data_IF_041822367759
#
_entry.id   IF_041822367759
#
_cell.length_a   1.000
_cell.length_b   1.000
_cell.length_c   1.000
_cell.angle_alpha   90.00
_cell.angle_beta   90.00
_cell.angle_gamma   90.00
#
_symmetry.space_group_name_H-M   'P 1'
#
loop_
_entity.id
_entity.type
_entity.pdbx_description
1 polymer ?
#
# COMPACT_ATOMS: atom_id res chain seq x y z
N UNK A 1 14.33 -32.88 5.43
CA UNK A 1 13.78 -31.79 5.80
C UNK A 1 13.32 -31.47 7.58
N UNK A 2 13.76 -30.39 8.44
CA UNK A 2 12.95 -30.76 9.30
C UNK A 2 11.70 -30.31 9.61
N UNK A 3 10.90 -30.90 10.01
CA UNK A 3 9.33 -30.37 10.02
C UNK A 3 9.09 -29.33 10.87
N UNK A 4 8.66 -28.52 9.64
CA UNK A 4 8.30 -27.51 10.56
C UNK A 4 7.35 -27.26 11.45
N UNK A 5 7.56 -27.08 12.90
CA UNK A 5 6.46 -27.20 14.02
C UNK A 5 5.92 -25.64 13.92
N UNK A 6 4.30 -26.34 14.01
CA UNK A 6 3.31 -25.34 14.44
C UNK A 6 2.89 -25.07 15.34
N UNK A 7 2.51 -24.18 16.14
CA UNK A 7 2.02 -23.69 17.40
C UNK A 7 0.45 -24.95 17.58
N UNK A 8 0.00 -25.36 18.31
CA UNK A 8 -1.28 -26.11 18.92
C UNK A 8 -2.20 -25.28 18.24
N UNK A 9 -2.32 -23.84 18.70
CA UNK A 9 -3.34 -23.14 18.25
C UNK A 9 -3.72 -23.22 17.07
N UNK A 10 -2.50 -22.78 15.90
CA UNK A 10 -2.69 -22.59 14.37
C UNK A 10 -3.28 -24.18 13.92
N UNK A 11 -2.88 -25.18 14.14
CA UNK A 11 -3.41 -26.92 14.22
C UNK A 11 -5.02 -26.58 14.47
N UNK A 12 -5.13 -26.24 15.33
CA UNK A 12 -6.75 -26.06 15.86
C UNK A 12 -7.69 -25.45 15.30
N UNK A 13 -7.02 -24.15 15.39
CA UNK A 13 -7.87 -22.85 13.97
C UNK A 13 -8.08 -24.11 13.05
N UNK A 14 -7.12 -23.94 12.30
CA UNK A 14 -7.09 -24.82 10.31
C UNK A 14 -8.16 -25.86 10.58
N UNK A 15 -8.09 -26.87 11.46
CA UNK A 15 -8.81 -27.83 11.68
C UNK A 15 -10.89 -27.74 12.26
N UNK A 16 -10.72 -26.40 12.63
CA UNK A 16 -12.09 -25.78 12.67
C UNK A 16 -12.54 -24.90 11.65
N UNK A 17 -11.97 -24.94 10.38
CA UNK A 17 -12.26 -24.16 9.33
C UNK A 17 -12.65 -25.12 8.57
N UNK A 18 -14.30 -25.17 8.74
CA UNK A 18 -15.18 -25.64 7.35
C UNK A 18 -15.07 -25.33 5.79
N UNK A 19 -14.65 -24.96 5.23
CA UNK A 19 -14.30 -23.97 3.69
C UNK A 19 -15.71 -23.58 3.41
N UNK A 20 -16.19 -24.95 3.15
CA UNK A 20 -17.51 -24.88 2.26
C UNK A 20 -18.85 -24.46 3.27
N UNK A 21 -18.76 -24.36 4.46
CA UNK A 21 -20.12 -22.83 5.25
C UNK A 21 -19.14 -21.87 6.10
N UNK A 22 -17.96 -21.33 5.30
CA UNK A 22 -17.87 -19.70 5.76
C UNK A 22 -18.78 -18.93 4.38
N UNK A 23 -19.16 -17.48 5.04
CA UNK A 23 -19.68 -16.68 4.55
C UNK A 23 -18.48 -16.54 3.26
N UNK A 24 -18.89 -16.10 2.06
CA UNK A 24 -18.54 -15.68 0.56
C UNK A 24 -19.43 -15.09 0.05
N UNK A 25 -18.61 -14.48 -1.13
CA UNK A 25 -19.40 -13.48 -2.02
C UNK A 25 -18.46 -14.02 -3.62
N UNK A 26 -19.31 -13.34 -4.30
CA UNK A 26 -18.93 -13.89 -5.95
C UNK A 26 -17.74 -12.98 -6.01
N UNK A 27 -16.34 -13.41 -6.85
CA UNK A 27 -14.94 -12.75 -7.14
C UNK A 27 -15.51 -11.47 -8.11
N UNK A 28 -16.63 -11.82 -8.60
CA UNK A 28 -17.11 -10.41 -9.41
C UNK A 28 -17.30 -9.33 -8.19
N UNK A 29 -17.94 -9.77 -7.44
CA UNK A 29 -18.51 -8.82 -6.24
C UNK A 29 -17.55 -8.41 -5.57
N UNK A 30 -16.29 -8.72 -5.20
CA UNK A 30 -15.05 -8.22 -4.29
C UNK A 30 -15.40 -7.25 -3.73
N UNK A 31 -15.72 -6.05 -4.05
CA UNK A 31 -16.02 -4.57 -3.66
C UNK A 31 -16.59 -4.53 -2.38
N UNK A 32 -17.94 -5.96 -2.34
CA UNK A 32 -18.57 -6.20 -0.97
C UNK A 32 -17.91 -6.70 0.11
N UNK A 33 -16.92 -7.12 -0.15
CA UNK A 33 -16.07 -7.71 0.94
C UNK A 33 -16.25 -6.80 2.10
N UNK A 34 -15.85 -7.94 3.19
CA UNK A 34 -15.53 -6.74 4.54
C UNK A 34 -14.49 -6.29 5.15
N UNK A 35 -14.40 -5.15 6.01
CA UNK A 35 -13.75 -4.11 6.07
C UNK A 35 -12.55 -5.08 7.65
N UNK A 36 -13.15 -6.07 7.70
CA UNK A 36 -11.91 -7.19 8.81
C UNK A 36 -10.89 -7.76 7.88
N UNK A 37 -9.81 -8.91 8.80
CA UNK A 37 -8.83 -9.22 8.07
C UNK A 37 -9.01 -10.95 8.97
N UNK A 38 -8.34 -11.88 8.21
CA UNK A 38 -8.35 -13.36 8.54
C UNK A 38 -7.68 -14.01 7.35
N UNK A 39 -8.17 -15.29 7.05
CA UNK A 39 -8.20 -16.32 5.83
C UNK A 39 -8.84 -16.12 4.80
N UNK A 40 -8.96 -16.05 3.38
CA UNK A 40 -9.30 -16.11 2.48
C UNK A 40 -9.50 -17.19 1.32
N UNK A 41 -10.26 -18.20 0.89
CA UNK A 41 -10.15 -19.48 -0.11
C UNK A 41 -10.64 -18.74 -1.27
N UNK A 42 -10.09 -18.87 -2.43
CA UNK A 42 -10.81 -18.26 -3.68
C UNK A 42 -11.05 -19.79 -4.63
N UNK A 43 -12.43 -19.99 -4.89
CA UNK A 43 -12.61 -21.24 -5.77
C UNK A 43 -13.79 -21.51 -5.94
N UNK A 44 -14.06 -22.42 -6.70
CA UNK A 44 -15.34 -22.93 -6.93
C UNK A 44 -16.02 -23.43 -6.15
N UNK A 45 -17.24 -24.14 -6.10
CA UNK A 45 -17.82 -25.37 -4.99
C UNK A 45 -17.45 -26.65 -4.91
N UNK A 46 -16.77 -26.87 -6.12
CA UNK A 46 -16.03 -27.98 -6.63
C UNK A 46 -14.68 -28.16 -6.04
N UNK A 47 -14.18 -27.11 -5.71
CA UNK A 47 -12.70 -26.52 -5.42
C UNK A 47 -12.65 -25.60 -4.78
N UNK A 48 -12.92 -25.72 -3.59
CA UNK A 48 -13.60 -24.29 -2.84
C UNK A 48 -12.07 -23.86 -2.13
N UNK A 49 -10.64 -24.85 -2.50
CA UNK A 49 -9.73 -23.95 -2.19
C UNK A 49 -8.81 -23.82 -3.33
N UNK A 50 -8.89 -23.65 -4.46
CA UNK A 50 -8.11 -23.55 -5.44
C UNK A 50 -7.07 -22.10 -5.49
N UNK A 51 -7.17 -21.44 -4.59
CA UNK A 51 -5.87 -20.67 -3.90
C UNK A 51 -6.44 -20.24 -2.04
N UNK A 52 -5.37 -20.52 -1.60
CA UNK A 52 -5.75 -19.55 -0.52
C UNK A 52 -4.79 -18.70 0.01
N UNK A 53 -5.19 -17.79 1.09
CA UNK A 53 -4.28 -16.30 1.07
C UNK A 53 -4.89 -15.63 2.55
N UNK A 54 -4.40 -15.13 2.78
CA UNK A 54 -4.45 -13.54 4.63
C UNK A 54 -4.62 -12.47 3.66
N UNK A 55 -5.18 -12.20 4.61
CA UNK A 55 -5.21 -10.48 4.71
C UNK A 55 -5.86 -9.26 5.65
N UNK A 56 -5.12 -8.39 6.04
CA UNK A 56 -5.84 -8.04 7.34
C UNK A 56 -6.68 -6.86 7.29
N UNK A 57 -7.20 -6.80 5.70
CA UNK A 57 -8.32 -6.01 5.34
C UNK A 57 -8.90 -6.26 4.51
N UNK A 58 -10.03 -7.69 4.45
CA UNK A 58 -10.15 -8.47 2.78
C UNK A 58 -10.88 -7.28 1.79
N UNK A 59 -11.59 -6.30 2.16
CA UNK A 59 -12.31 -5.34 0.82
C UNK A 59 -10.86 -4.50 0.42
N UNK A 60 -9.83 -4.18 1.05
CA UNK A 60 -8.27 -4.22 0.32
C UNK A 60 -7.60 -4.99 -0.35
N UNK A 61 -8.00 -6.37 0.16
CA UNK A 61 -6.54 -7.43 -0.42
C UNK A 61 -6.49 -7.41 -1.89
N UNK A 62 -8.14 -7.31 -2.40
CA UNK A 62 -8.14 -7.71 -3.68
C UNK A 62 -7.81 -6.22 -4.71
N UNK A 63 -7.49 -4.85 -3.86
CA UNK A 63 -6.89 -4.28 -5.28
C UNK A 63 -5.44 -4.42 -5.72
N UNK A 64 -5.16 -4.24 -6.86
CA UNK A 64 -3.72 -4.93 -7.29
C UNK A 64 -3.70 -6.45 -7.19
N UNK A 65 -3.91 -7.19 -6.86
CA UNK A 65 -3.94 -8.85 -6.33
C UNK A 65 -2.93 -9.44 -7.08
N UNK A 66 -1.39 -9.57 -6.78
CA UNK A 66 -0.64 -10.59 -7.44
C UNK A 66 -1.08 -11.97 -8.61
N UNK A 67 -2.39 -11.97 -7.91
CA UNK A 67 -2.64 -13.37 -8.63
C UNK A 67 -4.23 -13.56 -9.39
N UNK A 68 -4.06 -11.92 -9.51
CA UNK A 68 -5.28 -11.18 -10.58
C UNK A 68 -5.68 -12.28 -11.89
N UNK A 69 -4.05 -12.37 -12.28
CA UNK A 69 -4.19 -13.07 -13.57
C UNK A 69 -5.13 -14.80 -13.39
N UNK A 70 -4.56 -15.38 -12.29
CA UNK A 70 -4.62 -16.83 -12.07
C UNK A 70 -6.60 -17.24 -11.79
N UNK A 71 -6.80 -15.96 -11.21
CA UNK A 71 -8.23 -15.75 -10.48
C UNK A 71 -9.29 -15.38 -12.15
N UNK A 72 -9.04 -14.38 -13.20
CA UNK A 72 -9.12 -14.47 -14.25
C UNK A 72 -9.02 -15.72 -15.09
N UNK A 73 -8.14 -16.51 -14.86
CA UNK A 73 -8.31 -17.98 -15.76
C UNK A 73 -9.23 -18.32 -14.94
N UNK A 74 -9.46 -18.64 -13.85
CA UNK A 74 -10.77 -19.43 -13.19
C UNK A 74 -11.93 -19.30 -13.21
N UNK A 75 -11.87 -17.64 -13.68
CA UNK A 75 -13.31 -16.96 -14.33
C UNK A 75 -13.58 -17.71 -15.63
N UNK A 76 -13.13 -17.68 -16.43
CA UNK A 76 -13.00 -17.98 -17.86
C UNK A 76 -13.12 -19.44 -17.72
N UNK A 77 -12.80 -20.48 -17.40
CA UNK A 77 -12.50 -21.72 -17.26
C UNK A 77 -14.12 -21.79 -16.10
N UNK A 78 -14.55 -21.48 -15.22
CA UNK A 78 -15.81 -21.88 -14.74
C UNK A 78 -16.83 -20.89 -14.18
N UNK A 79 -16.87 -19.96 -15.05
CA UNK A 79 -18.30 -18.88 -14.88
C UNK A 79 -17.84 -18.32 -13.98
N UNK A 80 -18.38 -16.61 -14.50
CA UNK A 80 -18.30 -15.70 -13.31
C UNK A 80 -19.58 -15.89 -12.02
N UNK A 81 -20.25 -16.03 -12.35
CA UNK A 81 -21.33 -17.09 -10.95
C UNK A 81 -20.83 -17.88 -10.66
N UNK A 82 -19.48 -18.43 -10.56
CA UNK A 82 -19.05 -19.68 -9.37
C UNK A 82 -18.06 -19.65 -9.42
N UNK A 83 -17.03 -18.33 -9.23
CA UNK A 83 -15.98 -18.49 -8.49
C UNK A 83 -16.18 -17.37 -7.27
N UNK A 84 -16.08 -17.89 -6.15
CA UNK A 84 -16.43 -16.97 -4.50
C UNK A 84 -14.81 -17.34 -4.33
N UNK A 85 -14.96 -15.72 -3.05
CA UNK A 85 -14.48 -15.56 -2.05
C UNK A 85 -14.84 -15.97 -1.29
N UNK A 86 -14.82 -17.34 -0.26
CA UNK A 86 -14.90 -17.69 0.98
C UNK A 86 -14.12 -17.03 2.07
N UNK A 87 -14.30 -16.44 3.09
CA UNK A 87 -13.77 -16.09 4.25
C UNK A 87 -13.76 -16.41 5.63
N UNK A 88 -12.80 -16.50 6.40
CA UNK A 88 -12.74 -16.89 7.83
C UNK A 88 -11.86 -15.47 8.38
N UNK A 89 -12.80 -14.96 9.33
CA UNK A 89 -12.37 -13.54 10.23
C UNK A 89 -11.43 -14.41 11.39
N UNK A 90 -10.25 -13.09 11.38
CA UNK A 90 -9.45 -13.57 12.61
C UNK A 90 -9.96 -13.53 14.04
N UNK A 91 -9.82 -13.91 14.88
CA UNK A 91 -10.39 -13.82 16.12
C UNK A 91 -9.31 -12.33 16.50
N UNK A 92 -10.10 -11.31 17.26
CA UNK A 92 -9.63 -10.21 18.20
C UNK A 92 -8.60 -10.85 19.38
N UNK A 93 -7.14 -9.89 18.64
CA UNK A 93 -5.95 -10.26 19.38
C UNK A 93 -4.88 -9.00 18.86
N UNK A 94 -4.23 -9.00 19.64
CA UNK A 94 -2.93 -8.04 19.19
C UNK A 94 -2.55 -8.16 18.28
N UNK A 95 -2.01 -7.05 17.09
CA UNK A 95 -2.24 -7.05 16.31
C UNK A 95 -0.32 -7.90 15.63
N UNK A 96 0.41 -7.42 16.42
CA UNK A 96 2.05 -8.35 16.93
C UNK A 96 1.78 -10.10 16.13
N UNK A 97 0.82 -10.73 17.39
CA UNK A 97 0.53 -11.65 17.28
C UNK A 97 -0.76 -11.98 16.15
N UNK A 98 -1.28 -11.39 15.71
CA UNK A 98 -2.46 -11.70 14.62
C UNK A 98 -1.59 -11.54 13.59
N UNK A 99 -0.28 -10.74 12.94
CA UNK A 99 0.27 -11.13 12.03
C UNK A 99 1.14 -12.35 11.54
N UNK A 100 1.73 -12.89 13.04
CA UNK A 100 2.80 -14.00 12.99
C UNK A 100 1.51 -15.50 12.93
N UNK A 101 0.52 -15.27 13.96
CA UNK A 101 -0.84 -16.27 13.66
C UNK A 101 -1.08 -16.48 12.34
N UNK A 102 -2.07 -15.57 11.77
CA UNK A 102 -2.10 -15.69 10.27
C UNK A 102 -1.19 -15.64 9.20
N UNK A 103 0.13 -15.51 9.44
CA UNK A 103 0.64 -16.42 8.47
C UNK A 103 1.28 -17.49 8.93
N UNK A 104 1.54 -18.06 9.60
CA UNK A 104 1.82 -19.61 10.17
C UNK A 104 0.31 -20.83 10.15
N UNK A 105 -0.82 -19.49 10.17
CA UNK A 105 -2.08 -20.53 9.80
C UNK A 105 -2.29 -20.25 7.80
N UNK A 106 -1.81 -19.38 7.37
CA UNK A 106 -1.95 -19.38 5.89
C UNK A 106 -1.06 -20.31 5.47
N UNK A 107 0.70 -20.53 6.25
CA UNK A 107 1.22 -21.78 5.55
C UNK A 107 0.96 -22.99 5.65
N UNK A 108 0.35 -23.21 6.89
CA UNK A 108 -0.57 -25.13 7.85
C UNK A 108 -1.26 -24.83 6.40
N UNK A 109 -1.90 -24.17 6.10
CA UNK A 109 -3.67 -24.47 5.43
C UNK A 109 -3.18 -24.71 4.35
N UNK A 110 -2.08 -23.95 3.38
CA UNK A 110 -1.73 -24.45 2.27
C UNK A 110 -0.45 -25.52 1.91
N UNK A 111 0.11 -25.64 3.32
CA UNK A 111 0.84 -26.85 2.97
C UNK A 111 -0.17 -28.39 2.65
N UNK A 112 -1.30 -28.21 3.73
CA UNK A 112 -2.30 -29.27 3.82
C UNK A 112 -3.15 -29.54 3.35
N UNK A 113 -3.40 -28.61 2.41
CA UNK A 113 -4.53 -28.37 0.83
C UNK A 113 -3.57 -28.38 -0.73
N UNK A 114 -5.04 -29.64 -0.93
CA UNK A 114 -4.10 -29.21 -2.79
C UNK A 114 -4.77 -27.78 -3.40
N UNK A 115 -3.84 -27.55 -3.38
CA UNK A 115 -4.18 -25.84 -3.80
C UNK A 115 -3.71 -25.81 -5.39
N UNK A 116 -4.45 -25.42 -6.09
CA UNK A 116 -3.83 -25.28 -7.17
C UNK A 116 -3.28 -23.72 -7.93
N UNK A 117 -3.27 -22.59 -7.62
CA UNK A 117 -2.84 -21.23 -7.24
C UNK A 117 -1.77 -21.13 -6.63
N UNK A 118 -1.40 -21.56 -5.50
CA UNK A 118 -0.71 -21.23 -4.74
C UNK A 118 0.90 -21.91 -4.78
N UNK A 119 1.17 -22.86 -5.60
CA UNK A 119 2.22 -23.41 -5.97
C UNK A 119 2.95 -23.96 -7.61
N UNK A 120 1.81 -22.79 -8.24
CA UNK A 120 2.06 -22.86 -10.26
C UNK A 120 3.03 -22.92 -10.26
N UNK A 121 4.17 -23.58 -11.15
CA UNK A 121 5.57 -23.67 -12.03
C UNK A 121 5.38 -22.14 -12.97
N UNK A 122 4.49 -22.60 -13.40
CA UNK A 122 4.48 -21.40 -14.31
C UNK A 122 3.64 -19.52 -13.58
N UNK A 123 3.88 -19.28 -12.63
CA UNK A 123 3.68 -18.11 -11.96
C UNK A 123 4.48 -17.02 -12.27
N UNK A 124 4.51 -16.98 -13.72
CA UNK A 124 5.19 -16.04 -14.65
C UNK A 124 5.75 -16.57 -15.49
N UNK A 125 5.72 -15.67 -16.93
CA UNK A 125 6.93 -15.54 -17.88
C UNK A 125 8.10 -15.30 -17.12
N UNK A 126 9.67 -15.74 -17.22
CA UNK A 126 10.68 -15.33 -16.88
C UNK A 126 11.47 -14.32 -17.54
N UNK A 127 9.94 -13.37 -17.78
CA UNK A 127 10.46 -11.81 -18.08
C UNK A 127 11.29 -11.80 -16.70
N UNK A 128 12.58 -11.62 -16.73
CA UNK A 128 12.82 -11.03 -14.98
C UNK A 128 11.78 -9.82 -14.35
N UNK A 129 11.01 -10.73 -13.64
CA UNK A 129 10.85 -10.12 -12.48
C UNK A 129 11.70 -10.50 -11.79
N UNK A 130 12.82 -9.54 -11.47
CA UNK A 130 13.75 -8.90 -11.11
C UNK A 130 13.28 -9.05 -10.11
N UNK A 131 12.62 -9.72 -8.65
CA UNK A 131 11.87 -9.01 -8.08
C UNK A 131 12.55 -7.85 -7.41
N UNK A 132 11.35 -6.89 -7.73
CA UNK A 132 12.51 -5.48 -7.90
C UNK A 132 12.92 -5.42 -6.52
N UNK A 133 13.93 -5.31 -6.70
CA UNK A 133 14.86 -5.35 -4.88
C UNK A 133 14.24 -4.35 -4.64
N UNK A 134 12.96 -4.28 -3.71
CA UNK A 134 12.61 -2.58 -3.03
C UNK A 134 14.10 -2.35 -2.70
N UNK A 135 14.36 -1.76 -3.59
CA UNK A 135 15.99 -0.78 -3.07
C UNK A 135 14.56 0.38 -2.40
N UNK A 136 14.80 -0.27 -1.29
CA UNK A 136 14.34 0.83 0.21
C UNK A 136 15.23 1.90 0.58
N UNK A 137 16.18 1.86 -0.18
CA UNK A 137 17.47 2.91 -0.40
C UNK A 137 17.38 3.65 -1.31
N UNK A 138 16.09 3.94 -2.06
CA UNK A 138 15.77 4.63 -3.47
C UNK A 138 14.67 6.23 -2.80
N UNK A 139 14.43 6.66 -3.50
CA UNK A 139 13.71 8.00 -3.10
C UNK A 139 11.83 7.80 -2.93
N UNK A 140 11.66 8.10 -1.68
CA UNK A 140 10.34 8.30 -1.44
C UNK A 140 9.47 9.26 -1.59
N UNK A 141 8.18 9.39 -1.79
CA UNK A 141 7.13 10.43 -1.33
C UNK A 141 6.17 10.10 -1.10
N UNK A 142 5.69 11.40 -0.34
CA UNK A 142 4.24 11.26 0.91
C UNK A 142 3.34 12.32 0.59
N UNK A 143 2.42 11.61 -0.17
CA UNK A 143 1.10 12.24 -0.75
C UNK A 143 0.34 12.84 0.25
N UNK A 144 -0.13 14.65 0.31
CA UNK A 144 -1.29 14.71 1.30
C UNK A 144 -2.77 14.49 0.10
N UNK A 145 -3.79 15.05 1.36
CA UNK A 145 -4.87 14.88 0.58
C UNK A 145 -5.05 16.41 0.46
N UNK A 146 -4.83 17.02 1.14
CA UNK A 146 -5.06 18.23 0.98
C UNK A 146 -3.82 19.21 1.56
N UNK A 147 -3.91 20.53 0.36
CA UNK A 147 -2.80 21.50 0.24
C UNK A 147 -3.16 22.43 1.59
N UNK A 148 -1.71 22.46 2.61
CA UNK A 148 -1.71 22.97 3.94
C UNK A 148 -1.78 22.40 4.66
N UNK A 149 -1.86 20.61 4.32
CA UNK A 149 -2.28 20.06 5.79
C UNK A 149 -0.51 19.72 6.65
N UNK A 150 0.59 21.00 6.57
CA UNK A 150 2.06 20.93 7.26
C UNK A 150 1.68 21.71 8.56
N UNK A 151 1.43 20.69 9.72
CA UNK A 151 2.42 21.25 10.67
C UNK A 151 3.75 20.18 10.45
N UNK A 152 4.70 21.04 10.33
CA UNK A 152 6.52 21.08 10.70
C UNK A 152 6.00 22.34 11.46
N UNK A 153 7.14 22.55 12.92
CA UNK A 153 7.18 23.38 13.01
C UNK A 153 8.02 24.37 12.18
N UNK A 154 8.03 25.50 11.95
CA UNK A 154 8.92 26.61 11.43
C UNK A 154 9.34 26.75 12.63
N UNK A 155 10.77 25.48 12.79
CA UNK A 155 11.94 25.62 13.17
C UNK A 155 12.78 26.45 12.73
N UNK A 156 13.45 27.75 13.11
CA UNK A 156 13.94 28.44 12.45
C UNK A 156 15.30 28.13 11.98
N UNK A 157 15.53 26.91 11.88
CA UNK A 157 16.73 26.27 10.92
C UNK A 157 16.60 25.51 9.94
N UNK A 158 15.08 25.77 9.29
CA UNK A 158 15.11 25.61 7.76
C UNK A 158 14.29 23.89 7.56
N UNK A 159 14.15 23.24 8.48
CA UNK A 159 14.16 21.14 8.66
C UNK A 159 12.44 21.26 8.19
N UNK A 160 12.37 20.50 7.62
CA UNK A 160 11.36 19.77 7.11
C UNK A 160 11.26 18.36 7.65
N UNK A 161 9.82 17.88 8.36
CA UNK A 161 9.50 16.65 8.30
C UNK A 161 7.97 16.51 7.98
N UNK A 162 7.10 15.32 8.32
CA UNK A 162 6.14 14.67 8.54
C UNK A 162 5.78 13.33 8.89
N UNK A 163 3.90 13.44 9.38
CA UNK A 163 4.07 12.42 10.33
C UNK A 163 3.67 11.06 9.54
N UNK A 164 4.01 10.18 10.02
CA UNK A 164 3.61 8.87 9.46
C UNK A 164 2.98 7.80 10.77
N UNK A 165 2.24 7.09 9.66
CA UNK A 165 1.81 5.85 10.71
C UNK A 165 2.87 5.07 10.96
N UNK A 166 3.01 4.21 12.59
CA UNK A 166 3.82 3.13 12.56
C UNK A 166 3.84 2.17 11.51
N UNK A 167 3.00 1.88 11.07
CA UNK A 167 3.16 0.86 9.71
C UNK A 167 3.90 0.96 8.38
N UNK A 168 4.30 2.50 8.77
CA UNK A 168 5.21 3.50 7.53
C UNK A 168 6.31 3.41 8.26
N UNK A 169 6.96 2.90 9.41
CA UNK A 169 8.48 2.70 10.61
C UNK A 169 9.62 2.53 9.39
N UNK A 170 9.25 1.28 8.70
CA UNK A 170 9.94 0.13 7.90
C UNK A 170 10.97 1.37 6.69
N UNK A 171 10.16 1.76 6.06
CA UNK A 171 10.39 3.17 5.20
C UNK A 171 10.82 4.16 5.65
N UNK A 172 10.56 4.49 6.35
CA UNK A 172 11.12 6.19 7.17
C UNK A 172 12.55 5.52 7.99
N UNK A 173 12.68 4.23 8.43
CA UNK A 173 14.00 3.93 8.87
C UNK A 173 14.75 3.56 7.57
N UNK A 174 14.62 3.02 6.61
CA UNK A 174 16.04 2.74 5.33
C UNK A 174 15.80 4.24 4.88
N UNK A 175 14.97 5.30 4.90
CA UNK A 175 14.81 6.67 3.90
C UNK A 175 16.20 7.09 4.50
N UNK A 176 16.05 7.60 5.88
CA UNK A 176 17.12 7.94 7.03
C UNK A 176 18.65 6.93 6.88
N UNK A 177 18.47 5.76 6.79
CA UNK A 177 19.68 5.27 6.65
C UNK A 177 20.64 5.28 5.81
N UNK A 178 19.81 5.30 4.11
CA UNK A 178 19.88 5.54 2.65
C UNK A 178 20.00 7.63 2.40
N UNK A 179 20.25 8.27 3.25
CA UNK A 179 19.75 9.47 3.51
C UNK A 179 18.86 9.98 1.94
N UNK A 180 17.54 9.12 1.82
CA UNK A 180 16.86 9.09 0.68
C UNK A 180 16.28 10.64 0.40
N UNK A 181 16.56 10.98 -0.68
CA UNK A 181 15.54 12.29 -0.85
C UNK A 181 14.11 12.04 -1.28
N UNK A 182 13.57 12.84 -0.60
CA UNK A 182 12.32 12.40 -0.01
C UNK A 182 11.25 13.51 -0.24
N UNK A 183 10.77 13.23 -1.69
CA UNK A 183 9.21 14.52 -1.49
C UNK A 183 7.82 14.17 -1.21
N UNK A 184 7.50 15.49 -0.87
CA UNK A 184 6.50 16.04 -0.30
C UNK A 184 5.10 16.42 -1.68
N UNK A 185 4.43 15.67 -1.97
CA UNK A 185 3.35 16.06 -2.72
C UNK A 185 1.65 16.06 -2.10
N UNK A 186 1.48 17.31 -1.76
CA UNK A 186 0.33 17.93 -2.42
C UNK A 186 -0.67 17.56 -3.14
N UNK A 187 -1.98 17.49 -2.43
CA UNK A 187 -3.30 17.15 -3.75
C UNK A 187 -4.37 17.91 -3.36
N UNK A 188 -5.01 17.86 -3.92
CA UNK A 188 -6.64 18.85 -3.38
C UNK A 188 -7.64 19.10 -4.90
N UNK A 189 -8.64 19.99 -4.74
CA UNK A 189 -9.46 20.65 -5.89
C UNK A 189 -8.85 22.25 -6.33
N UNK A 190 -9.40 22.44 -7.04
CA UNK A 190 -8.82 23.93 -7.42
C UNK A 190 -9.48 24.98 -6.55
N UNK A 191 -11.19 24.35 -5.36
CA UNK A 191 -11.04 25.67 -4.79
C UNK A 191 -9.47 25.68 -3.07
N UNK A 192 -9.40 24.29 -3.12
CA UNK A 192 -8.38 23.92 -1.70
C UNK A 192 -6.99 24.97 -2.19
N UNK A 193 -6.55 25.05 -3.90
CA UNK A 193 -5.68 26.17 -4.10
C UNK A 193 -5.74 27.42 -4.16
N UNK A 194 -7.14 27.52 -4.00
CA UNK A 194 -7.48 28.93 -3.97
C UNK A 194 -7.56 29.55 -2.98
N UNK A 195 -7.81 28.86 -1.93
CA UNK A 195 -8.32 29.08 -0.45
C UNK A 195 -6.93 29.34 0.04
N UNK A 196 -5.71 28.50 -0.61
CA UNK A 196 -4.13 28.26 0.33
C UNK A 196 -3.51 29.33 -0.13
N UNK A 197 -3.69 29.74 -1.64
CA UNK A 197 -2.74 30.81 -2.10
C UNK A 197 -2.68 31.93 -2.53
N UNK A 198 -4.50 32.29 -2.41
CA UNK A 198 -5.25 33.55 -2.98
C UNK A 198 -5.43 33.75 -4.41
N UNK A 199 -6.01 34.80 -4.59
CA UNK A 199 -6.39 34.56 -6.00
C UNK A 199 -5.94 34.90 -6.95
N UNK A 200 -4.48 35.34 -6.89
CA UNK A 200 -3.75 36.06 -8.12
C UNK A 200 -2.78 34.85 -8.37
N UNK A 201 -2.73 33.86 -7.56
CA UNK A 201 -1.78 32.80 -7.71
C UNK A 201 -2.43 31.59 -8.25
N UNK A 202 -3.67 31.45 -8.77
CA UNK A 202 -4.51 30.11 -9.43
C UNK A 202 -4.61 30.66 -10.82
N UNK A 203 -3.74 29.98 -11.53
CA UNK A 203 -4.12 29.37 -13.24
C UNK A 203 -5.26 29.34 -13.05
N UNK A 204 -6.28 29.88 -14.32
CA UNK A 204 -7.16 29.12 -14.46
C UNK A 204 -7.97 28.14 -15.32
N UNK A 205 -6.66 27.35 -16.42
CA UNK A 205 -6.57 26.46 -16.22
C UNK A 205 -6.71 24.98 -15.81
N UNK A 206 -6.22 25.51 -13.77
CA UNK A 206 -6.39 24.15 -13.36
C UNK A 206 -7.79 24.05 -13.18
N UNK A 207 -8.98 24.43 -13.32
CA UNK A 207 -9.88 24.29 -13.04
C UNK A 207 -10.40 22.96 -13.87
N UNK A 208 -9.92 22.33 -15.15
CA UNK A 208 -10.17 21.78 -15.89
C UNK A 208 -9.96 20.17 -15.52
N UNK A 209 -8.94 20.10 -14.27
CA UNK A 209 -8.52 19.13 -13.58
C UNK A 209 -8.98 18.79 -12.01
N UNK A 210 -9.91 17.12 -12.03
CA UNK A 210 -10.50 17.07 -10.83
C UNK A 210 -9.64 17.23 -9.65
N UNK A 211 -8.30 16.70 -9.83
CA UNK A 211 -7.69 17.12 -8.62
C UNK A 211 -6.21 17.61 -9.10
N UNK A 212 -5.78 18.24 -8.25
CA UNK A 212 -4.11 19.06 -8.70
C UNK A 212 -3.13 18.43 -7.80
N UNK A 213 -2.11 18.16 -8.64
CA UNK A 213 -0.75 17.59 -7.30
C UNK A 213 -0.18 19.05 -7.69
N UNK A 214 0.51 18.81 -6.59
CA UNK A 214 1.69 20.10 -6.22
C UNK A 214 3.09 19.53 -5.36
N UNK A 215 4.25 19.56 -6.30
CA UNK A 215 5.59 19.65 -5.21
C UNK A 215 5.37 20.87 -4.64
N UNK A 216 5.77 19.98 -3.31
CA UNK A 216 6.32 21.21 -1.93
C UNK A 216 7.04 21.43 -1.55
N UNK A 217 8.55 20.30 -1.27
CA UNK A 217 9.01 19.98 -0.94
C UNK A 217 9.79 19.11 -1.40
N UNK A 218 11.19 19.26 -1.19
CA UNK A 218 12.36 17.75 -1.15
C UNK A 218 13.01 18.37 -0.08
N UNK A 219 13.45 17.37 1.00
CA UNK A 219 14.70 16.99 1.71
C UNK A 219 14.70 15.50 2.18
N UNK A 220 16.64 15.69 2.38
CA UNK A 220 17.04 13.98 2.53
C UNK A 220 16.50 13.64 4.00
N UNK A 221 16.32 12.55 4.35
CA UNK A 221 15.80 12.01 5.73
C UNK A 221 16.63 11.86 6.15
N UNK A 222 17.16 12.46 7.72
CA UNK A 222 17.72 12.15 8.55
C UNK A 222 17.71 11.25 9.72
N UNK A 223 16.57 11.85 10.09
CA UNK A 223 16.13 11.04 11.74
C UNK A 223 14.55 10.94 12.29
N UNK A 224 14.27 10.61 12.83
CA UNK A 224 12.66 9.98 13.08
C UNK A 224 12.55 10.37 14.48
N UNK A 225 11.46 11.68 14.82
CA UNK A 225 11.25 11.75 16.12
C UNK A 225 9.76 10.97 16.60
N UNK A 226 9.50 10.89 17.47
CA UNK A 226 8.03 10.92 17.89
C UNK A 226 7.54 12.05 18.73
N UNK A 227 6.72 12.25 18.50
CA UNK A 227 5.83 13.26 18.46
C UNK A 227 4.44 12.95 19.80
N UNK A 228 5.25 12.46 20.80
CA UNK A 228 4.11 11.82 21.52
C UNK A 228 2.93 13.03 22.49
N UNK A 229 2.37 13.63 21.42
CA UNK A 229 1.38 14.82 22.45
C UNK A 229 0.21 14.98 21.89
N UNK A 230 -0.65 14.67 22.67
CA UNK A 230 -2.13 14.62 22.83
C UNK A 230 -3.16 13.68 21.83
N UNK A 231 -2.29 12.22 22.16
CA UNK A 231 -3.00 10.96 21.91
C UNK A 231 -3.19 10.72 20.57
N UNK A 232 -1.98 11.44 19.72
CA UNK A 232 -1.80 11.00 18.04
C UNK A 232 -0.48 10.25 18.16
N UNK A 233 -0.51 8.91 18.45
CA UNK A 233 1.11 8.58 18.68
C UNK A 233 1.52 8.12 16.80
N UNK A 234 1.98 9.58 16.37
CA UNK A 234 2.69 10.03 15.54
C UNK A 234 4.08 10.13 15.06
N UNK A 235 4.76 8.91 14.55
CA UNK A 235 6.18 9.31 13.86
C UNK A 235 6.57 10.51 12.73
N UNK A 236 7.32 10.94 13.43
CA UNK A 236 7.81 12.11 12.37
C UNK A 236 9.37 12.19 11.80
N UNK A 237 8.86 12.20 10.07
CA UNK A 237 10.54 11.81 9.37
C UNK A 237 10.73 13.51 9.16
N UNK A 238 12.05 13.88 9.66
CA UNK A 238 12.69 15.15 9.33
C UNK A 238 14.20 14.55 8.68
N UNK A 239 14.27 15.84 7.69
CA UNK A 239 15.53 16.18 7.22
C UNK A 239 16.07 17.36 7.02
N UNK A 240 17.20 17.63 6.10
CA UNK A 240 17.91 18.70 6.02
C UNK A 240 17.63 19.90 5.48
N UNK A 241 18.17 20.80 4.94
CA UNK A 241 17.67 22.09 4.67
C UNK A 241 16.65 21.73 3.45
N UNK A 242 14.92 21.78 3.77
CA UNK A 242 14.31 21.80 2.77
C UNK A 242 13.83 22.91 1.69
N UNK A 243 14.07 22.02 0.06
CA UNK A 243 14.02 22.63 -0.58
C UNK A 243 12.34 23.22 -1.38
N UNK A 244 11.78 24.51 -0.67
CA UNK A 244 10.51 24.44 -0.90
C UNK A 244 10.37 25.04 -2.49
N UNK A 245 9.84 24.12 -3.57
CA UNK A 245 9.48 24.91 -4.83
C UNK A 245 7.72 23.86 -5.24
N UNK A 246 7.08 25.05 -4.68
CA UNK A 246 5.57 24.96 -5.56
C UNK A 246 5.50 24.46 -6.93
N UNK A 247 5.78 23.75 -7.38
CA UNK A 247 5.37 23.30 -8.67
C UNK A 247 3.89 22.12 -9.22
N UNK A 248 3.60 22.63 -10.03
CA UNK A 248 2.31 21.58 -10.36
C UNK A 248 2.57 20.72 -11.62
N UNK A 249 2.29 19.58 -10.80
CA UNK A 249 2.37 18.55 -11.27
C UNK A 249 1.69 17.95 -12.79
N UNK A 250 0.37 18.34 -12.63
CA UNK A 250 -0.61 17.69 -13.72
C UNK A 250 0.32 18.02 -14.69
N UNK A 251 0.71 19.03 -15.35
CA UNK A 251 1.01 19.34 -16.62
C UNK A 251 2.36 18.66 -16.79
N UNK A 252 3.33 17.88 -16.52
CA UNK A 252 4.40 17.58 -16.76
C UNK A 252 4.20 15.68 -17.24
N UNK A 253 4.62 15.75 -18.58
CA UNK A 253 4.43 14.22 -18.99
C UNK A 253 5.21 13.16 -18.17
N UNK A 254 4.08 12.11 -18.42
CA UNK A 254 4.83 11.02 -17.52
C UNK A 254 3.95 11.27 -15.83
N UNK A 255 3.39 12.21 -15.37
CA UNK A 255 2.68 12.53 -13.80
C UNK A 255 1.12 11.26 -13.99
N UNK A 256 0.52 11.40 -14.80
CA UNK A 256 -0.68 10.76 -14.86
C UNK A 256 -0.54 9.43 -14.80
N UNK A 257 0.52 8.62 -15.01
CA UNK A 257 1.28 7.46 -15.02
C UNK A 257 1.46 7.26 -13.44
N UNK A 258 2.49 8.33 -13.30
CA UNK A 258 2.91 8.03 -11.57
C UNK A 258 1.71 8.41 -11.07
N UNK A 259 0.75 9.27 -11.00
CA UNK A 259 -0.49 9.41 -9.91
C UNK A 259 -1.39 8.46 -9.75
N UNK A 260 -1.73 7.33 -11.00
CA UNK A 260 -2.28 6.02 -10.57
C UNK A 260 -1.31 5.30 -9.96
N UNK A 261 -0.20 4.67 -10.56
CA UNK A 261 0.65 3.95 -9.74
C UNK A 261 0.99 4.18 -8.26
N UNK A 262 1.33 5.32 -7.94
CA UNK A 262 1.92 5.91 -7.05
C UNK A 262 1.19 6.50 -5.82
N UNK A 263 0.08 7.58 -6.21
CA UNK A 263 -0.16 8.53 -5.53
C UNK A 263 -1.55 8.18 -4.96
N UNK A 264 -1.86 6.88 -4.73
CA UNK A 264 -3.12 6.62 -3.77
C UNK A 264 -2.66 5.77 -2.59
N UNK A 265 -1.08 5.75 -2.15
CA UNK A 265 -0.63 5.17 -1.12
C UNK A 265 0.29 5.99 -0.06
N UNK A 266 -0.20 7.15 0.29
CA UNK A 266 0.87 7.76 1.23
C UNK A 266 2.32 7.60 0.78
N UNK A 267 2.95 7.48 1.80
CA UNK A 267 4.34 7.71 1.97
C UNK A 267 4.84 6.06 1.58
N UNK A 268 5.69 6.12 0.21
CA UNK A 268 5.84 5.11 -0.85
C UNK A 268 7.12 5.65 -1.46
N UNK A 269 7.87 4.11 -1.84
CA UNK A 269 9.26 4.01 -2.08
C UNK A 269 8.55 4.80 -4.16
N UNK A 270 9.33 5.93 -4.70
CA UNK A 270 9.19 5.83 -5.78
C UNK A 270 10.43 5.35 -6.93
N UNK A 271 11.33 5.05 -6.44
CA UNK A 271 12.60 4.88 -7.11
C UNK A 271 12.87 4.33 -8.12
N UNK A 272 11.60 4.00 -8.64
CA UNK A 272 11.20 3.14 -9.75
C UNK A 272 10.23 3.95 -11.06
N UNK A 273 9.66 4.75 -10.40
CA UNK A 273 9.34 5.32 -11.65
C UNK A 273 9.91 6.26 -12.14
N UNK A 274 9.89 6.49 -13.37
CA UNK A 274 10.78 7.32 -14.67
C UNK A 274 10.30 8.50 -14.61
N UNK A 275 8.79 8.99 -13.43
CA UNK A 275 8.92 10.57 -13.24
C UNK A 275 9.45 10.62 -12.21
N UNK A 276 10.19 9.35 -11.69
CA UNK A 276 11.04 10.29 -10.02
C UNK A 276 12.30 10.82 -10.37
N UNK A 277 13.12 10.54 -11.77
CA UNK A 277 14.04 11.70 -12.03
C UNK A 277 13.83 12.58 -12.27
N UNK A 278 12.17 13.32 -12.82
CA UNK A 278 11.70 14.74 -13.14
C UNK A 278 11.60 14.98 -11.64
N UNK A 279 11.06 14.63 -11.13
CA UNK A 279 11.03 14.87 -9.14
C UNK A 279 12.13 15.73 -8.72
N UNK A 280 13.31 14.85 -9.04
CA UNK A 280 14.79 15.47 -8.80
C UNK A 280 15.25 16.25 -9.40
N UNK A 281 14.87 16.56 -10.77
CA UNK A 281 14.81 17.86 -11.51
C UNK A 281 14.90 18.87 -11.63
N UNK A 282 13.28 18.79 -11.04
CA UNK A 282 12.20 19.92 -10.74
C UNK A 282 12.33 20.55 -8.91
N UNK A 283 13.35 19.92 -8.93
CA UNK A 283 13.91 20.34 -7.23
C UNK A 283 15.83 20.74 -6.82
N UNK A 284 16.21 20.83 -8.20
CA UNK A 284 17.38 21.04 -8.59
C UNK A 284 17.50 22.73 -8.21
#
# INVERSE_FOLDING_TARGET
>A
MKDKSYPYQVIATAKSIDVNKLPWVLYIEKKSLPIFGGIYFVGTDQEPKAYIGKAECFKSRFIGHHRKKAFEQLLEECGHENVKIRYWQAPSMPKSELVSFLLQLEDYLIKNSKTRFNYTINSLPKVPYIPIRRTHAGPIYVQLNKLGEYYVPKSSDGTAGFYFSIEKLHMAQNATKFHSPTFIISSGSWQDAFYEYGNNNVDPKWKQYSTLYFLEVKFRARWISYAGHGGIEDNVLSGDQAVFRWKFLNQYSGFKEFSIKYLRTGLTNCSKSDFCEKLLELTR
#
